data_IF_220599369659
#
_entry.id   IF_220599369659
#
_cell.length_a   1.000
_cell.length_b   1.000
_cell.length_c   1.000
_cell.angle_alpha   90.00
_cell.angle_beta   90.00
_cell.angle_gamma   90.00
#
_symmetry.space_group_name_H-M   'P 1'
#
loop_
_entity.id
_entity.type
_entity.pdbx_description
1 polymer ?
#
# COMPACT_ATOMS: atom_id res chain seq x y z
N UNK A 1 1.20 15.76 -20.52
CA UNK A 1 0.45 17.31 -20.39
C UNK A 1 0.04 17.59 -19.01
N UNK A 2 0.34 16.86 -17.85
CA UNK A 2 0.17 17.27 -16.40
C UNK A 2 1.59 17.51 -15.36
N UNK A 3 2.48 17.41 -15.83
CA UNK A 3 3.57 17.32 -15.65
C UNK A 3 4.53 18.74 -15.29
N UNK A 4 4.35 19.41 -16.25
CA UNK A 4 4.43 20.89 -16.43
C UNK A 4 3.78 21.80 -15.75
N UNK A 5 2.98 21.69 -15.27
CA UNK A 5 2.18 22.60 -14.09
C UNK A 5 2.58 22.78 -12.55
N UNK A 6 3.02 21.64 -12.01
CA UNK A 6 3.12 21.48 -10.70
C UNK A 6 4.58 22.34 -10.41
N UNK A 7 5.43 21.42 -11.52
CA UNK A 7 6.89 22.04 -11.19
C UNK A 7 7.09 23.10 -11.43
N UNK A 8 6.00 24.49 -11.90
CA UNK A 8 6.20 25.91 -12.19
C UNK A 8 5.83 26.42 -10.62
N UNK A 9 4.91 25.62 -9.66
CA UNK A 9 4.61 25.95 -8.51
C UNK A 9 5.22 25.85 -7.15
N UNK A 10 6.03 25.06 -7.87
CA UNK A 10 7.58 24.97 -6.35
C UNK A 10 8.32 26.19 -6.58
N UNK A 11 8.58 26.86 -7.77
CA UNK A 11 9.74 28.14 -7.64
C UNK A 11 8.94 29.48 -7.25
N UNK A 12 7.65 29.31 -6.71
CA UNK A 12 7.12 30.68 -5.90
C UNK A 12 6.65 30.14 -4.61
N UNK A 13 7.32 31.02 -4.02
CA UNK A 13 7.29 30.83 -2.28
C UNK A 13 5.72 31.18 -1.96
N UNK A 14 4.81 30.40 -2.85
CA UNK A 14 3.60 30.10 -2.28
C UNK A 14 3.01 29.89 -0.92
N UNK A 15 2.19 30.53 -0.05
CA UNK A 15 2.07 30.08 1.09
C UNK A 15 0.78 29.55 0.85
N UNK A 16 1.39 28.19 1.13
CA UNK A 16 -0.13 27.12 1.44
C UNK A 16 -1.11 27.77 1.89
N UNK A 17 -2.56 27.16 0.77
CA UNK A 17 -3.90 27.91 0.80
C UNK A 17 -4.79 26.54 1.19
N UNK A 18 -4.45 26.74 2.56
CA UNK A 18 -5.81 25.61 2.69
C UNK A 18 -7.06 25.52 2.14
N UNK A 19 -7.22 24.61 1.56
CA UNK A 19 -8.69 23.80 0.88
C UNK A 19 -10.11 24.20 1.72
N UNK A 20 -10.83 24.96 1.03
CA UNK A 20 -11.97 25.57 1.50
C UNK A 20 -12.83 24.43 2.40
N UNK A 21 -13.16 23.35 1.49
CA UNK A 21 -14.04 22.10 2.31
C UNK A 21 -12.88 21.45 3.38
N UNK A 22 -11.52 21.77 3.62
CA UNK A 22 -10.75 21.56 4.95
C UNK A 22 -10.89 22.48 5.88
N UNK A 23 -11.22 23.96 5.63
CA UNK A 23 -11.49 24.67 6.51
C UNK A 23 -12.95 24.34 6.96
N UNK A 24 -14.20 23.97 6.13
CA UNK A 24 -15.58 23.89 6.47
C UNK A 24 -15.41 22.86 7.34
N UNK A 25 -14.47 21.86 7.37
CA UNK A 25 -14.94 20.44 7.99
C UNK A 25 -14.04 21.16 9.47
N UNK A 26 -13.44 22.55 9.59
CA UNK A 26 -12.62 23.00 10.85
C UNK A 26 -11.75 22.60 11.32
N UNK A 27 -10.74 21.83 9.96
CA UNK A 27 -9.39 21.80 10.16
C UNK A 27 -8.52 22.84 9.29
N UNK A 28 -7.40 23.02 9.21
CA UNK A 28 -6.22 24.17 9.23
C UNK A 28 -4.93 23.62 8.23
N UNK A 29 -4.95 22.38 8.04
CA UNK A 29 -3.76 21.28 6.71
C UNK A 29 -4.78 20.18 6.24
N UNK A 30 -4.19 21.10 4.93
CA UNK A 30 -4.92 19.11 4.00
C UNK A 30 -3.88 18.02 3.86
N UNK A 31 -4.41 17.01 3.35
CA UNK A 31 -4.40 15.99 3.10
C UNK A 31 -2.73 15.67 2.56
N UNK A 32 -2.55 16.64 1.73
CA UNK A 32 -1.30 16.77 1.00
C UNK A 32 -0.12 17.61 1.60
N UNK A 33 -0.21 18.61 2.13
CA UNK A 33 0.32 19.23 3.01
C UNK A 33 1.00 18.38 4.39
N UNK A 34 0.14 17.99 4.91
CA UNK A 34 0.32 17.09 5.85
C UNK A 34 1.19 15.69 5.86
N UNK A 35 1.20 15.07 4.15
CA UNK A 35 1.60 14.45 3.41
C UNK A 35 3.35 14.53 3.17
N UNK A 36 3.14 15.77 2.80
CA UNK A 36 4.80 16.49 2.42
C UNK A 36 5.91 16.51 3.29
N UNK A 37 4.96 16.79 4.87
CA UNK A 37 5.74 17.13 5.48
C UNK A 37 6.54 15.65 6.10
N UNK A 38 5.44 14.79 5.98
CA UNK A 38 6.01 13.05 6.99
C UNK A 38 6.76 12.30 5.98
N UNK A 39 6.59 12.38 4.52
CA UNK A 39 7.08 11.95 3.46
C UNK A 39 8.28 12.44 3.46
N UNK A 40 8.38 13.54 2.94
CA UNK A 40 9.62 14.75 2.77
C UNK A 40 10.45 14.87 4.22
N UNK A 41 10.23 14.18 5.24
CA UNK A 41 10.39 14.36 6.48
C UNK A 41 11.09 16.01 6.54
N UNK A 42 10.23 16.59 6.11
CA UNK A 42 10.83 18.33 6.30
C UNK A 42 10.79 19.05 7.52
N UNK A 43 11.54 19.10 8.15
CA UNK A 43 11.65 19.84 9.43
C UNK A 43 11.55 21.36 9.67
N UNK A 44 11.97 21.93 8.26
CA UNK A 44 11.59 22.96 7.87
C UNK A 44 9.75 23.53 7.90
N UNK A 45 9.14 22.93 7.44
CA UNK A 45 7.77 23.14 7.15
C UNK A 45 7.09 22.26 8.51
N UNK A 46 7.42 21.24 9.14
CA UNK A 46 7.27 21.38 10.26
C UNK A 46 7.19 22.36 11.75
N UNK A 47 8.47 22.64 11.56
CA UNK A 47 8.56 24.13 12.36
C UNK A 47 7.38 25.40 11.61
N UNK A 48 7.21 25.58 10.59
CA UNK A 48 6.70 26.58 10.23
C UNK A 48 4.93 26.19 10.77
N UNK A 49 4.84 24.48 11.01
CA UNK A 49 3.62 24.48 11.73
C UNK A 49 3.85 24.71 13.17
N UNK A 50 4.09 25.65 13.42
CA UNK A 50 4.61 25.36 14.84
C UNK A 50 4.61 23.87 16.22
N UNK A 51 5.91 23.00 15.01
CA UNK A 51 5.96 21.77 15.73
C UNK A 51 4.92 20.88 15.28
N UNK A 52 4.89 19.64 16.19
CA UNK A 52 3.88 18.48 16.13
C UNK A 52 3.05 18.89 17.36
N UNK A 53 3.01 19.69 18.07
CA UNK A 53 1.77 20.40 18.77
C UNK A 53 0.65 21.17 17.82
N UNK A 54 1.80 22.18 17.44
CA UNK A 54 1.21 22.71 15.99
C UNK A 54 0.09 21.67 15.33
N UNK A 55 0.74 21.25 14.23
CA UNK A 55 0.09 20.35 13.83
C UNK A 55 -0.91 19.30 14.52
N UNK A 56 -0.79 18.71 15.70
CA UNK A 56 -1.98 18.07 16.42
C UNK A 56 -3.00 19.35 16.62
N UNK A 57 -3.13 20.53 17.06
CA UNK A 57 -4.07 21.61 16.94
C UNK A 57 -4.58 21.93 15.70
N UNK A 58 -3.53 21.80 14.77
CA UNK A 58 -4.34 22.01 13.01
C UNK A 58 -5.29 20.68 12.36
N UNK A 59 -5.20 19.76 13.19
CA UNK A 59 -5.84 18.96 12.96
C UNK A 59 -7.25 18.31 13.94
N UNK A 60 -6.82 19.59 14.76
CA UNK A 60 -8.04 19.07 15.69
C UNK A 60 -8.53 18.32 16.49
N UNK A 61 -6.98 17.47 17.00
CA UNK A 61 -6.91 16.57 18.00
C UNK A 61 -6.44 17.12 19.20
N UNK A 62 -6.32 16.66 20.36
CA UNK A 62 -5.70 16.49 21.60
C UNK A 62 -4.91 15.08 21.68
N UNK A 63 -3.90 15.25 22.01
CA UNK A 63 -3.02 14.44 22.20
C UNK A 63 -2.79 13.10 23.96
N UNK A 64 -4.24 14.11 24.54
CA UNK A 64 -4.22 13.16 25.96
C UNK A 64 -5.78 12.60 25.69
N UNK A 65 -6.75 13.03 24.75
CA UNK A 65 -8.10 12.56 24.70
C UNK A 65 -8.03 11.97 23.44
N UNK A 66 -7.27 12.05 22.31
CA UNK A 66 -7.61 11.76 21.26
C UNK A 66 -8.37 12.21 20.47
N UNK A 67 -8.86 11.58 19.73
CA UNK A 67 -10.23 11.78 18.45
C UNK A 67 -11.60 11.54 18.91
N UNK A 68 -12.24 12.32 18.62
CA UNK A 68 -13.72 11.77 19.48
C UNK A 68 -14.22 10.64 18.69
N UNK A 69 -14.81 9.66 19.40
CA UNK A 69 -15.77 8.63 18.30
C UNK A 69 -17.02 8.84 17.93
N UNK A 70 -17.69 10.23 17.65
CA UNK A 70 -18.50 10.55 16.73
C UNK A 70 -18.37 10.27 15.93
N UNK A 71 -19.43 9.63 15.16
CA UNK A 71 -19.53 9.20 14.15
C UNK A 71 -19.45 10.47 12.48
N UNK A 72 -20.18 11.72 13.10
CA UNK A 72 -20.11 12.96 12.62
C UNK A 72 -18.67 13.25 12.32
N UNK A 73 -17.82 13.22 13.38
CA UNK A 73 -15.97 13.89 13.64
C UNK A 73 -15.38 12.51 12.62
N UNK A 74 -16.10 11.64 12.58
CA UNK A 74 -15.33 10.23 12.09
C UNK A 74 -15.19 10.99 10.39
N UNK A 75 -16.66 10.56 9.96
CA UNK A 75 -17.22 10.80 8.63
C UNK A 75 -16.82 12.02 7.85
N UNK A 76 -16.61 12.95 8.52
CA UNK A 76 -15.49 14.57 8.12
C UNK A 76 -14.28 14.38 8.01
N UNK A 77 -13.43 13.32 8.92
CA UNK A 77 -12.24 12.94 8.79
C UNK A 77 -12.14 12.31 7.29
N UNK A 78 -12.87 10.82 7.29
CA UNK A 78 -12.96 10.27 6.17
C UNK A 78 -12.64 11.08 4.90
N UNK A 79 -14.13 11.93 4.92
CA UNK A 79 -14.27 12.74 3.91
C UNK A 79 -13.29 13.58 3.28
N UNK A 80 -12.41 14.38 4.19
CA UNK A 80 -11.10 15.09 3.99
C UNK A 80 -9.66 14.69 3.83
N UNK A 81 -9.52 13.13 4.50
CA UNK A 81 -8.33 12.82 5.11
C UNK A 81 -8.32 11.50 3.82
N UNK A 82 -9.38 10.83 3.26
CA UNK A 82 -9.46 9.50 3.11
C UNK A 82 -9.70 8.29 4.08
N UNK A 83 -9.97 7.26 3.97
CA UNK A 83 -9.47 5.83 4.69
C UNK A 83 -8.03 5.48 4.70
N UNK A 84 -7.39 4.83 6.01
CA UNK A 84 -6.28 4.15 6.13
C UNK A 84 -6.54 2.71 5.46
N UNK A 85 -7.00 3.03 3.37
CA UNK A 85 -6.95 1.52 3.05
C UNK A 85 -6.03 1.48 1.86
N UNK A 86 -4.87 0.73 2.11
CA UNK A 86 -4.39 -0.08 1.55
C UNK A 86 -4.79 -0.81 -0.22
N UNK A 87 -4.69 -0.38 -1.44
CA UNK A 87 -5.54 -0.49 -2.16
C UNK A 87 -5.12 -1.99 -2.38
N UNK A 88 -5.97 -2.61 -2.70
CA UNK A 88 -5.85 -4.09 -2.57
C UNK A 88 -6.44 -4.39 -4.07
N UNK A 89 -4.83 -4.72 -4.41
CA UNK A 89 -4.74 -5.59 -5.78
C UNK A 89 -6.01 -6.10 -6.26
N UNK A 90 -6.47 -5.42 -7.12
CA UNK A 90 -7.87 -6.03 -8.15
C UNK A 90 -7.46 -8.41 -7.90
N UNK A 91 -8.08 -8.42 -7.43
CA UNK A 91 -7.92 -9.95 -7.65
C UNK A 91 -8.37 -10.53 -9.46
N UNK A 92 -7.18 -10.79 -10.25
CA UNK A 92 -7.48 -11.40 -11.31
C UNK A 92 -8.31 -12.67 -11.07
N UNK A 93 -9.03 -12.94 -12.14
CA UNK A 93 -10.02 -14.25 -12.02
C UNK A 93 -8.84 -14.83 -12.63
N UNK A 94 -9.62 -16.35 -12.37
CA UNK A 94 -8.66 -17.74 -13.50
C UNK A 94 -8.09 -17.45 -14.62
N UNK A 95 -9.48 -16.79 -15.54
CA UNK A 95 -9.20 -16.75 -17.29
C UNK A 95 -7.88 -15.57 -17.05
N UNK A 96 -7.51 -14.73 -16.35
CA UNK A 96 -6.69 -13.80 -16.50
C UNK A 96 -5.44 -14.56 -16.06
N UNK A 97 -5.21 -15.44 -15.17
CA UNK A 97 -4.04 -16.57 -15.27
C UNK A 97 -3.91 -17.35 -15.99
N UNK A 98 -4.93 -17.58 -17.51
CA UNK A 98 -5.10 -18.91 -18.20
C UNK A 98 -4.38 -17.95 -18.73
N UNK A 99 -4.63 -16.37 -19.26
CA UNK A 99 -4.59 -15.39 -20.76
C UNK A 99 -3.01 -15.20 -20.25
N UNK A 100 -2.30 -15.30 -19.20
CA UNK A 100 -1.34 -14.51 -18.46
C UNK A 100 0.16 -15.96 -18.77
N UNK A 101 -0.41 -17.23 -18.30
CA UNK A 101 0.19 -18.18 -18.63
C UNK A 101 0.14 -18.71 -20.21
N UNK A 102 -0.69 -18.31 -20.99
CA UNK A 102 -0.81 -18.47 -22.57
C UNK A 102 0.65 -18.14 -23.32
N UNK A 103 0.60 -16.58 -22.63
CA UNK A 103 1.63 -15.79 -22.97
C UNK A 103 3.27 -15.50 -22.66
N UNK A 104 3.23 -17.14 -21.40
CA UNK A 104 4.49 -17.21 -21.38
C UNK A 104 5.54 -17.33 -22.65
N UNK A 105 6.88 -16.93 -22.90
CA UNK A 105 7.79 -17.37 -24.34
C UNK A 105 7.70 -18.84 -24.68
N UNK A 106 7.74 -19.48 -23.24
CA UNK A 106 8.21 -20.96 -23.11
C UNK A 106 6.94 -21.36 -24.18
N UNK A 107 5.53 -20.82 -23.82
CA UNK A 107 4.58 -21.77 -24.28
C UNK A 107 4.37 -21.70 -25.42
N UNK A 108 4.59 -20.26 -25.84
CA UNK A 108 4.59 -19.81 -27.53
C UNK A 108 5.96 -20.58 -28.44
N UNK A 109 6.38 -20.14 -27.71
CA UNK A 109 7.54 -21.64 -28.66
C UNK A 109 7.12 -23.15 -28.80
N UNK A 110 6.89 -23.47 -27.93
CA UNK A 110 6.12 -25.15 -27.98
C UNK A 110 4.80 -25.16 -29.09
N UNK A 111 4.11 -24.04 -29.19
CA UNK A 111 2.67 -23.61 -29.63
C UNK A 111 3.75 -23.57 -31.32
N UNK A 112 4.60 -22.89 -31.59
CA UNK A 112 5.39 -22.38 -32.79
C UNK A 112 5.62 -23.68 -33.29
N UNK A 113 6.54 -24.73 -32.54
CA UNK A 113 6.99 -26.24 -32.23
C UNK A 113 5.91 -27.05 -32.98
N UNK A 114 4.72 -27.15 -32.29
CA UNK A 114 2.94 -27.79 -32.50
C UNK A 114 2.76 -27.03 -34.41
N UNK A 115 2.92 -26.37 -34.24
CA UNK A 115 2.37 -25.75 -35.56
C UNK A 115 2.99 -26.10 -36.99
N UNK A 116 4.65 -26.38 -36.63
CA UNK A 116 5.17 -26.71 -38.06
C UNK A 116 5.09 -28.32 -37.94
N UNK A 117 5.28 -28.74 -36.49
CA UNK A 117 4.78 -30.55 -36.60
C UNK A 117 3.59 -30.89 -37.10
N UNK A 118 2.38 -30.01 -36.93
CA UNK A 118 0.97 -29.83 -37.66
C UNK A 118 0.90 -30.31 -39.16
N UNK A 119 2.08 -28.97 -39.83
CA UNK A 119 1.91 -28.83 -41.26
C UNK A 119 3.04 -29.64 -41.59
N UNK A 120 4.16 -30.38 -41.43
CA UNK A 120 4.89 -31.78 -41.47
C UNK A 120 3.89 -32.71 -41.28
N UNK A 121 3.23 -32.84 -40.43
CA UNK A 121 2.46 -34.63 -40.09
C UNK A 121 1.53 -34.82 -41.39
N UNK A 122 0.43 -33.45 -41.59
CA UNK A 122 -0.26 -33.11 -42.40
C UNK A 122 0.23 -33.29 -44.18
N UNK A 123 1.15 -32.75 -44.37
CA UNK A 123 2.13 -32.74 -45.69
C UNK A 123 2.71 -34.05 -46.08
N UNK A 124 3.03 -34.97 -44.73
CA UNK A 124 3.78 -36.33 -45.08
C UNK A 124 3.04 -37.35 -45.09
N UNK A 125 1.71 -37.62 -44.21
CA UNK A 125 1.24 -38.69 -44.11
C UNK A 125 -0.57 -38.30 -44.25
N UNK A 126 -0.97 -37.69 -44.91
CA UNK A 126 -2.57 -37.44 -45.45
C UNK A 126 -3.55 -37.27 -44.58
N UNK A 127 -4.62 -36.59 -44.62
CA UNK A 127 -5.73 -36.71 -43.52
C UNK A 127 -6.37 -38.11 -43.93
N UNK A 128 -6.93 -38.95 -42.65
CA UNK A 128 -6.62 -38.45 -41.00
C UNK A 128 -5.56 -39.03 -40.14
N UNK A 129 -4.83 -39.62 -40.90
CA UNK A 129 -3.78 -40.37 -39.86
C UNK A 129 -2.90 -39.22 -39.37
N UNK A 130 -2.13 -38.51 -39.67
CA UNK A 130 -1.41 -37.22 -39.59
C UNK A 130 -1.65 -36.30 -38.60
N UNK A 131 -3.38 -36.54 -38.55
CA UNK A 131 -3.97 -35.28 -37.89
C UNK A 131 -3.99 -35.77 -36.00
N UNK A 132 -3.92 -37.05 -36.38
CA UNK A 132 -3.78 -37.50 -34.71
C UNK A 132 -2.58 -37.53 -34.02
N UNK A 133 -1.33 -37.08 -34.16
CA UNK A 133 0.04 -37.33 -33.86
C UNK A 133 0.53 -35.61 -33.75
N UNK A 134 -0.32 -34.86 -34.72
CA UNK A 134 -0.36 -33.07 -34.28
C UNK A 134 -1.64 -32.85 -33.04
N UNK A 135 -2.65 -33.50 -32.97
CA UNK A 135 -3.70 -33.66 -31.79
C UNK A 135 -3.01 -33.66 -30.22
N UNK A 136 -1.93 -35.08 -30.69
CA UNK A 136 -1.61 -35.30 -29.18
C UNK A 136 -0.59 -34.32 -28.84
N UNK A 137 0.01 -33.52 -29.64
CA UNK A 137 1.03 -31.78 -28.90
C UNK A 137 -0.29 -31.16 -28.61
N UNK A 138 -0.74 -30.43 -29.16
CA UNK A 138 -1.82 -29.96 -28.82
C UNK A 138 -2.45 -30.08 -27.36
N UNK A 139 -2.88 -31.38 -27.24
CA UNK A 139 -3.46 -32.03 -26.13
C UNK A 139 -2.56 -31.55 -24.92
N UNK A 140 -1.21 -32.02 -25.55
CA UNK A 140 -0.09 -32.06 -24.17
C UNK A 140 0.17 -30.71 -24.04
N UNK A 141 -0.14 -30.07 -24.78
CA UNK A 141 0.22 -28.29 -24.53
C UNK A 141 -0.81 -27.51 -23.58
N UNK A 142 -2.18 -27.90 -24.00
CA UNK A 142 -3.63 -27.64 -23.15
C UNK A 142 -3.48 -28.20 -21.82
N UNK A 143 -3.10 -29.21 -21.52
CA UNK A 143 -2.65 -30.09 -20.50
C UNK A 143 -1.75 -29.45 -19.38
N UNK A 144 -0.43 -29.02 -20.13
CA UNK A 144 0.60 -28.20 -19.57
C UNK A 144 -0.07 -26.77 -19.34
N UNK A 145 -1.03 -26.28 -20.02
CA UNK A 145 -0.62 -24.98 -20.04
C UNK A 145 -2.13 -24.68 -18.47
N UNK A 146 -2.67 -26.17 -18.49
CA UNK A 146 -4.18 -25.63 -17.49
C UNK A 146 -3.42 -26.47 -16.06
N UNK A 147 -1.98 -27.02 -16.21
CA UNK A 147 -1.88 -27.23 -14.79
C UNK A 147 -0.81 -25.88 -14.51
N UNK A 148 -0.41 -25.52 -14.97
CA UNK A 148 0.58 -23.87 -15.27
C UNK A 148 -0.54 -23.13 -14.24
N UNK A 149 -1.67 -22.42 -14.94
CA UNK A 149 -2.58 -21.88 -14.58
C UNK A 149 -3.43 -22.26 -13.07
N UNK A 150 -3.30 -23.57 -13.52
CA UNK A 150 -3.59 -24.29 -11.86
C UNK A 150 -3.26 -23.91 -10.70
N UNK A 151 -2.13 -24.13 -10.94
CA UNK A 151 -0.91 -24.15 -10.06
C UNK A 151 -0.69 -22.08 -9.35
N UNK A 152 -0.52 -21.35 -10.42
CA UNK A 152 -0.24 -20.45 -10.38
C UNK A 152 -1.69 -19.19 -9.70
N UNK A 153 -2.90 -20.00 -10.03
CA UNK A 153 -4.45 -19.78 -9.54
C UNK A 153 -4.52 -19.99 -7.91
N UNK A 154 -3.84 -21.11 -7.31
CA UNK A 154 -3.49 -21.93 -6.28
C UNK A 154 -2.69 -21.07 -5.30
N UNK A 155 -1.54 -20.51 -5.83
CA UNK A 155 -0.79 -19.89 -5.09
C UNK A 155 -1.10 -18.57 -4.68
N UNK A 156 -2.08 -18.00 -5.93
CA UNK A 156 -2.24 -16.91 -5.46
C UNK A 156 -3.64 -16.71 -4.71
N UNK A 157 -4.44 -17.62 -4.91
CA UNK A 157 -5.51 -18.26 -3.43
C UNK A 157 -4.54 -18.12 -2.31
N UNK A 158 -3.21 -18.98 -1.96
CA UNK A 158 -2.94 -19.02 -1.17
C UNK A 158 -1.91 -17.63 -0.31
N UNK A 159 -1.66 -16.85 -0.91
CA UNK A 159 -1.00 -15.54 -0.80
C UNK A 159 -2.46 -14.64 -0.34
N UNK A 160 -3.42 -14.75 -0.96
CA UNK A 160 -4.23 -13.89 -0.96
C UNK A 160 -5.14 -14.21 0.77
N UNK A 161 -4.86 -15.57 1.34
CA UNK A 161 -5.49 -16.28 2.23
C UNK A 161 -4.53 -15.34 3.07
N UNK A 162 -3.12 -16.05 3.01
CA UNK A 162 -1.66 -15.42 3.90
C UNK A 162 -1.97 -13.94 4.33
N UNK A 163 -2.44 -12.85 3.43
CA UNK A 163 -2.64 -11.43 3.70
C UNK A 163 -3.84 -11.34 4.28
N UNK A 164 -4.78 -11.89 3.97
CA UNK A 164 -6.39 -11.96 4.51
C UNK A 164 -5.76 -12.20 6.57
N UNK A 165 -5.32 -13.07 6.88
CA UNK A 165 -4.80 -13.23 8.12
C UNK A 165 -3.81 -12.15 8.40
N UNK A 166 -2.90 -11.93 7.61
CA UNK A 166 -1.81 -10.66 8.22
C UNK A 166 -2.29 -9.09 7.79
N UNK A 167 -4.00 -9.27 7.51
CA UNK A 167 -4.45 -7.90 8.07
C UNK A 167 -5.60 -7.81 8.98
N UNK A 168 -5.71 -8.85 9.80
CA UNK A 168 -6.38 -8.82 11.29
C UNK A 168 -5.16 -7.92 12.29
N UNK A 169 -4.02 -6.90 11.84
CA UNK A 169 -3.41 -6.17 12.28
C UNK A 169 -4.24 -5.17 13.62
N UNK A 170 -4.63 -5.53 14.30
CA UNK A 170 -4.90 -4.39 15.59
C UNK A 170 -3.96 -3.77 16.12
N UNK A 171 -4.22 -2.58 16.30
CA UNK A 171 -3.18 -1.24 17.00
C UNK A 171 -3.66 -0.45 18.05
N UNK A 172 -3.42 -0.51 19.38
CA UNK A 172 -3.75 0.22 20.36
C UNK A 172 -3.36 1.45 19.88
N UNK A 173 -5.16 2.47 19.78
CA UNK A 173 -4.94 3.79 19.85
C UNK A 173 -5.66 4.79 20.93
N UNK A 174 -5.88 5.45 21.01
CA UNK A 174 -7.02 6.26 22.33
C UNK A 174 -7.37 7.14 21.11
N UNK A 175 -8.95 7.05 22.10
CA UNK A 175 -10.26 8.00 21.19
C UNK A 175 -10.72 7.96 22.30
N UNK A 176 -11.33 9.33 22.56
CA UNK A 176 -12.64 9.32 23.64
C UNK A 176 -11.65 9.47 25.46
N UNK A 177 -10.71 9.35 25.55
CA UNK A 177 -9.61 9.80 26.57
C UNK A 177 -9.34 7.44 26.67
N UNK A 178 -10.34 6.91 25.89
CA UNK A 178 -9.88 5.68 26.09
C UNK A 178 -9.07 4.51 25.02
N UNK A 179 -8.28 3.88 26.05
CA UNK A 179 -7.68 2.90 25.24
C UNK A 179 -8.32 2.26 24.66
N UNK A 180 -8.30 1.98 23.45
CA UNK A 180 -9.42 0.92 22.27
C UNK A 180 -8.41 -0.18 21.41
N UNK A 181 -8.60 -1.26 21.18
CA UNK A 181 -8.01 -1.87 19.68
C UNK A 181 -8.79 -1.50 18.19
N UNK A 182 -8.21 -0.84 16.98
CA UNK A 182 -8.65 -0.70 16.08
C UNK A 182 -8.02 -1.73 15.33
N UNK A 183 -8.89 -1.58 14.38
CA UNK A 183 -8.33 -2.36 12.71
C UNK A 183 -7.15 -0.85 12.19
N UNK A 184 -6.09 -1.42 11.77
CA UNK A 184 -5.11 -0.49 10.94
C UNK A 184 -5.99 0.11 9.63
N UNK A 185 -6.84 -0.70 9.43
CA UNK A 185 -7.90 -0.18 8.39
C UNK A 185 -9.15 1.20 8.71
N UNK A 186 -8.97 0.98 9.67
CA UNK A 186 -9.95 2.10 10.96
C UNK A 186 -9.04 3.43 11.20
N UNK A 187 -7.82 3.20 11.45
CA UNK A 187 -7.23 4.04 11.27
C UNK A 187 -7.23 5.59 10.71
N UNK A 188 -7.62 6.68 11.22
CA UNK A 188 -7.60 8.18 10.77
C UNK A 188 -6.66 9.09 11.12
N UNK A 189 -6.58 10.11 10.34
CA UNK A 189 -5.48 11.13 10.35
C UNK A 189 -6.03 11.58 11.69
N UNK A 190 -5.16 11.85 12.96
CA UNK A 190 -5.10 11.97 14.44
C UNK A 190 -5.35 11.23 15.37
N UNK A 191 -5.35 9.91 15.01
CA UNK A 191 -5.12 8.79 16.21
C UNK A 191 -3.71 8.63 16.66
N UNK A 192 -4.30 8.53 18.25
CA UNK A 192 -2.94 8.53 18.87
C UNK A 192 -2.62 6.89 19.06
N UNK A 193 -1.72 6.77 18.14
CA UNK A 193 -1.37 5.18 18.27
C UNK A 193 -0.14 5.15 19.22
N UNK A 194 -0.76 3.76 20.41
CA UNK A 194 0.56 3.64 21.13
C UNK A 194 1.24 2.21 20.45
N UNK A 195 3.03 2.57 20.26
CA UNK A 195 3.60 1.71 19.91
C UNK A 195 4.52 1.23 20.76
N UNK A 196 5.04 -0.09 20.78
CA UNK A 196 5.66 -0.94 21.78
C UNK A 196 6.92 -1.44 20.99
N UNK A 197 7.62 -2.29 21.72
CA UNK A 197 9.20 -2.55 21.32
C UNK A 197 8.52 -3.59 20.70
N UNK A 198 9.04 -4.07 19.32
CA UNK A 198 8.51 -5.35 18.01
C UNK A 198 7.45 -4.66 17.36
N UNK A 199 6.97 -3.75 17.44
CA UNK A 199 5.47 -3.61 16.76
C UNK A 199 6.49 -2.93 15.31
N UNK A 200 5.30 -3.14 14.33
CA UNK A 200 5.85 -2.51 12.92
C UNK A 200 4.86 -1.20 13.22
N UNK A 201 5.44 -0.13 12.78
CA UNK A 201 4.64 1.46 12.51
C UNK A 201 3.38 0.99 10.95
N UNK A 202 2.06 1.19 11.88
CA UNK A 202 0.70 0.89 10.47
C UNK A 202 0.64 2.14 9.34
N UNK A 203 1.31 3.17 9.86
CA UNK A 203 1.13 4.36 8.91
C UNK A 203 2.41 4.92 9.14
N UNK A 204 2.43 6.56 8.12
CA UNK A 204 3.60 7.32 8.37
C UNK A 204 3.02 8.39 9.55
N UNK A 205 3.61 9.13 10.10
CA UNK A 205 2.97 9.11 11.25
C UNK A 205 4.50 10.03 12.12
N UNK A 206 3.77 11.57 13.35
CA UNK A 206 4.67 11.36 14.01
C UNK A 206 4.55 11.45 15.33
N UNK A 207 6.12 11.15 16.10
CA UNK A 207 6.09 11.20 17.22
C UNK A 207 5.78 12.41 18.27
N UNK A 208 4.79 12.22 18.69
CA UNK A 208 4.25 12.85 19.60
C UNK A 208 5.32 13.06 21.13
N UNK A 209 5.08 11.64 21.76
CA UNK A 209 5.62 11.66 23.36
C UNK A 209 6.06 10.31 23.47
N UNK A 210 7.27 10.38 24.53
CA UNK A 210 7.43 8.88 24.69
C UNK A 210 8.85 8.48 25.13
N UNK A 211 9.60 7.52 25.21
CA UNK A 211 10.88 7.10 25.08
C UNK A 211 11.38 7.11 23.70
N UNK A 212 12.47 7.68 23.56
CA UNK A 212 13.86 7.65 22.49
C UNK A 212 13.66 6.49 21.78
N UNK A 213 13.04 5.88 20.88
CA UNK A 213 12.83 4.67 19.99
C UNK A 213 13.77 4.94 19.02
N UNK A 214 14.44 3.58 18.81
CA UNK A 214 14.97 2.89 17.55
C UNK A 214 14.25 2.52 16.52
N UNK A 215 14.19 2.64 15.47
CA UNK A 215 13.37 2.45 14.53
C UNK A 215 14.55 2.22 13.71
N UNK A 216 14.18 0.85 12.75
CA UNK A 216 14.33 -0.01 12.12
C UNK A 216 14.00 0.33 10.94
N UNK A 217 14.73 0.86 9.98
CA UNK A 217 14.35 1.47 8.69
C UNK A 217 15.10 0.13 7.37
N UNK A 218 15.01 -0.96 7.70
CA UNK A 218 16.11 -2.05 6.75
C UNK A 218 15.04 -2.51 5.72
N UNK A 219 13.63 -2.49 6.27
CA UNK A 219 12.64 -2.99 5.39
C UNK A 219 12.42 -2.06 4.12
N UNK A 220 12.58 -0.69 4.35
CA UNK A 220 12.35 0.47 3.24
C UNK A 220 13.20 1.35 2.90
N UNK A 221 14.87 1.68 3.65
CA UNK A 221 16.34 1.89 2.92
C UNK A 221 16.92 0.64 3.19
N UNK A 222 17.71 0.23 2.01
CA UNK A 222 18.95 -0.60 2.05
C UNK A 222 20.13 0.11 3.36
N UNK A 223 19.98 0.85 3.90
CA UNK A 223 20.73 1.19 5.27
C UNK A 223 20.27 0.49 6.56
N UNK A 224 21.20 -0.10 7.02
CA UNK A 224 20.81 -1.04 7.67
C UNK A 224 21.02 -0.90 9.44
N UNK A 225 21.47 0.80 9.46
CA UNK A 225 21.50 1.68 10.77
C UNK A 225 20.22 1.73 11.39
N UNK A 226 20.05 1.41 12.76
CA UNK A 226 18.66 1.87 13.51
C UNK A 226 18.95 3.25 13.58
N UNK A 227 17.71 3.72 13.37
CA UNK A 227 17.38 5.64 13.45
C UNK A 227 17.19 5.86 14.75
N UNK A 228 17.18 6.30 15.62
CA UNK A 228 16.64 7.46 16.60
C UNK A 228 15.49 8.19 16.27
N UNK A 229 14.52 7.68 16.75
CA UNK A 229 13.64 9.01 16.70
C UNK A 229 13.24 9.97 18.09
N UNK A 230 13.34 11.18 17.77
CA UNK A 230 13.30 12.20 19.04
C UNK A 230 12.35 12.51 18.79
N UNK A 231 11.72 13.54 19.88
CA UNK A 231 11.14 15.19 19.43
C UNK A 231 11.74 15.91 18.48
N UNK A 232 13.35 16.23 18.37
CA UNK A 232 13.60 17.22 17.13
C UNK A 232 13.58 16.35 15.90
N UNK A 233 13.66 14.95 15.91
CA UNK A 233 12.98 14.11 14.56
C UNK A 233 12.21 13.78 14.28
N UNK A 234 11.18 13.72 14.93
CA UNK A 234 9.54 13.27 15.23
C UNK A 234 8.87 12.49 13.99
N UNK A 235 9.99 11.42 13.01
CA UNK A 235 9.15 11.37 11.66
C UNK A 235 9.04 9.86 11.93
N UNK A 236 8.44 8.97 11.54
CA UNK A 236 7.85 7.92 11.86
C UNK A 236 7.68 7.37 10.05
N UNK A 237 7.80 6.07 9.47
CA UNK A 237 7.50 5.61 8.55
C UNK A 237 6.76 3.94 8.04
N UNK A 238 5.85 4.01 7.85
CA UNK A 238 5.09 3.03 7.70
C UNK A 238 6.23 1.58 7.44
N UNK A 239 5.84 0.63 8.39
CA UNK A 239 6.76 -0.35 7.68
C UNK A 239 8.20 -0.92 7.98
N UNK A 240 8.58 0.75 9.06
CA UNK A 240 9.23 0.45 9.53
C UNK A 240 9.12 -0.56 11.26
N UNK A 241 10.18 -1.01 11.66
CA UNK A 241 9.92 -1.53 13.15
C UNK A 241 10.69 -1.40 14.45
N UNK A 242 9.75 -1.16 15.62
CA UNK A 242 10.56 -0.19 16.34
C UNK A 242 11.43 -1.78 17.69
N UNK A 243 12.55 -0.89 17.85
CA UNK A 243 13.52 -1.84 18.51
C UNK A 243 13.76 -1.26 19.32
N UNK A 244 14.33 -1.49 20.27
CA UNK A 244 14.79 -1.14 21.69
C UNK A 244 16.23 -0.38 22.12
#
# INVERSE_FOLDING_TARGET
MLVSHATIQFLNGITYSVPEEVKAAGFQIGPYELGSIVEGRSLEKLKAHDGVEGIVKKISTSTTTGISTSEEVLNKRKDIYEINQFTESPSNGFLVYIWEALQDTTLMILGLCSFVSLIVGITMEGWPKGAHDGLKIIASILLVVFVTATSDYRQSLQFKDLDKEKKKITILVTRNECRQKISIYELLVGDIVHLTVGDQVPTDGLFVSGFSLLIDESSLTSESDPRTVTVETPFLLSGTKVQN
#
